data_IF_301199333663
#
_entry.id   IF_301199333663
#
_cell.length_a   1.000
_cell.length_b   1.000
_cell.length_c   1.000
_cell.angle_alpha   90.00
_cell.angle_beta   90.00
_cell.angle_gamma   90.00
#
_symmetry.space_group_name_H-M   'P 1'
#
loop_
_entity.id
_entity.type
_entity.pdbx_description
1 polymer ?
#
# COMPACT_ATOMS: atom_id res chain seq x y z
N UNK A 1 -16.07 32.54 14.45
CA UNK A 1 -16.28 31.45 13.38
C UNK A 1 -14.79 30.71 13.45
N UNK A 2 -15.12 29.50 13.91
CA UNK A 2 -14.36 28.76 13.87
C UNK A 2 -13.82 27.93 12.83
N UNK A 3 -12.88 28.68 12.14
CA UNK A 3 -12.28 27.71 10.82
C UNK A 3 -12.14 25.72 11.39
N UNK A 4 -13.35 25.33 10.67
CA UNK A 4 -12.77 23.68 10.90
C UNK A 4 -11.32 23.36 10.49
N UNK A 5 -10.59 22.91 11.22
CA UNK A 5 -9.20 22.63 10.40
C UNK A 5 -9.85 21.48 9.47
N UNK A 6 -9.45 21.43 7.91
CA UNK A 6 -9.65 20.73 7.00
C UNK A 6 -9.15 19.16 7.40
N UNK A 7 -10.15 18.37 8.24
CA UNK A 7 -9.33 16.97 8.43
C UNK A 7 -8.59 16.18 7.25
N UNK A 8 -7.44 16.19 6.96
CA UNK A 8 -6.82 15.48 5.81
C UNK A 8 -6.62 14.27 6.60
N UNK A 9 -6.98 12.90 5.35
CA UNK A 9 -6.92 12.11 6.02
C UNK A 9 -5.40 12.07 6.12
N UNK A 10 -5.16 10.72 7.45
CA UNK A 10 -4.00 10.45 7.67
C UNK A 10 -3.39 9.73 6.62
N UNK A 11 -2.10 10.64 6.44
CA UNK A 11 -1.63 9.81 5.00
C UNK A 11 -0.64 8.47 5.59
N UNK A 12 0.21 8.70 6.77
CA UNK A 12 0.52 7.38 7.47
C UNK A 12 -0.67 6.48 7.27
N UNK A 13 -1.49 6.60 7.53
CA UNK A 13 -2.90 5.29 7.67
C UNK A 13 -2.67 4.33 6.53
N UNK A 14 -2.77 5.36 5.76
CA UNK A 14 -3.34 5.14 4.18
C UNK A 14 -2.23 4.18 3.78
N UNK A 15 -0.78 4.84 4.06
CA UNK A 15 0.54 4.29 3.33
C UNK A 15 0.67 2.31 4.19
N UNK A 16 0.44 2.46 5.62
CA UNK A 16 -0.17 1.43 6.34
C UNK A 16 -0.78 0.11 5.95
N UNK A 17 -1.66 0.92 5.44
CA UNK A 17 -3.06 -0.35 4.95
C UNK A 17 -2.39 -0.85 3.39
N UNK A 18 -2.09 0.16 2.58
CA UNK A 18 -1.57 -0.12 1.43
C UNK A 18 -0.29 -1.48 1.40
N UNK A 19 0.33 -0.97 2.46
CA UNK A 19 1.42 -1.81 2.73
C UNK A 19 1.28 -3.26 3.21
N UNK A 20 0.40 -2.85 4.03
CA UNK A 20 -0.03 -4.63 4.99
C UNK A 20 -0.28 -5.07 3.74
N UNK A 21 -1.74 -4.76 2.99
CA UNK A 21 -2.52 -4.93 2.40
C UNK A 21 -1.11 -5.79 1.12
N UNK A 22 -0.17 -5.37 0.15
CA UNK A 22 1.10 -5.84 -0.44
C UNK A 22 1.75 -7.12 0.17
N UNK A 23 2.15 -6.89 1.70
CA UNK A 23 2.30 -7.97 2.40
C UNK A 23 1.41 -9.21 2.25
N UNK A 24 0.41 -9.20 2.54
CA UNK A 24 -0.83 -10.47 2.28
C UNK A 24 -1.09 -10.86 1.08
N UNK A 25 -0.99 -9.96 0.15
CA UNK A 25 -1.05 -10.23 -1.43
C UNK A 25 0.66 -11.12 -1.54
N UNK A 26 1.63 -10.87 -1.45
CA UNK A 26 2.65 -11.28 -1.50
C UNK A 26 3.01 -12.44 -0.92
N UNK A 27 2.83 -12.71 0.20
CA UNK A 27 2.32 -13.83 0.79
C UNK A 27 1.73 -14.85 0.20
N UNK A 28 0.62 -14.40 0.00
CA UNK A 28 -0.79 -15.28 -0.77
C UNK A 28 -0.16 -15.99 -1.90
N UNK A 29 0.98 -15.17 -2.82
CA UNK A 29 1.45 -15.45 -4.51
C UNK A 29 2.66 -16.89 -3.53
N UNK A 30 3.12 -16.01 -2.71
CA UNK A 30 4.31 -16.79 -2.35
C UNK A 30 4.36 -18.26 -1.85
N UNK A 31 2.91 -18.76 -1.27
CA UNK A 31 2.43 -19.83 -0.58
C UNK A 31 1.56 -20.44 -1.43
N UNK A 32 0.87 -20.05 -2.63
CA UNK A 32 0.51 -20.70 -4.05
C UNK A 32 0.88 -20.24 -4.82
N UNK A 33 2.13 -20.37 -4.96
CA UNK A 33 2.68 -20.11 -6.49
C UNK A 33 3.25 -21.35 -6.60
N UNK A 34 3.80 -21.13 -7.94
CA UNK A 34 4.40 -22.33 -7.86
C UNK A 34 5.91 -22.58 -7.53
N UNK A 35 5.61 -24.06 -7.13
CA UNK A 35 7.12 -24.94 -6.27
C UNK A 35 8.84 -24.52 -7.10
N UNK A 36 9.48 -23.70 -6.60
CA UNK A 36 10.52 -23.90 -7.22
C UNK A 36 11.43 -24.78 -6.71
N UNK A 37 12.22 -25.93 -7.63
CA UNK A 37 12.78 -27.20 -6.59
C UNK A 37 14.27 -26.32 -6.19
N UNK A 38 14.38 -26.93 -4.81
CA UNK A 38 15.50 -26.45 -4.20
C UNK A 38 15.56 -25.30 -3.57
N UNK A 39 14.35 -24.60 -3.75
CA UNK A 39 14.11 -23.09 -2.63
C UNK A 39 13.39 -23.60 -1.04
N UNK A 40 13.61 -22.89 -0.26
CA UNK A 40 13.16 -22.96 0.66
C UNK A 40 11.94 -21.90 0.81
N UNK A 41 10.40 -22.35 0.80
CA UNK A 41 9.20 -21.70 0.65
C UNK A 41 9.61 -20.51 1.85
N UNK A 42 9.73 -20.84 3.09
CA UNK A 42 9.97 -19.68 4.10
C UNK A 42 10.15 -18.40 3.20
N UNK A 43 11.45 -18.69 2.75
CA UNK A 43 12.48 -17.45 2.56
C UNK A 43 11.80 -16.86 1.23
N UNK A 44 10.59 -17.98 0.28
CA UNK A 44 9.98 -17.70 -0.86
C UNK A 44 9.14 -16.24 -0.57
N UNK A 45 8.16 -16.89 0.53
CA UNK A 45 6.89 -16.16 1.28
C UNK A 45 7.61 -15.03 1.76
N UNK A 46 8.58 -15.06 2.51
CA UNK A 46 9.05 -13.92 2.91
C UNK A 46 9.21 -12.55 2.30
N UNK A 47 10.46 -13.21 1.08
CA UNK A 47 10.77 -12.58 0.13
C UNK A 47 9.51 -11.91 -0.98
N UNK A 48 8.31 -12.37 -1.21
CA UNK A 48 7.86 -11.83 -1.83
C UNK A 48 6.04 -11.17 -0.90
N UNK A 49 6.40 -11.22 -0.24
CA UNK A 49 5.47 -10.28 0.94
C UNK A 49 6.66 -8.78 1.18
N UNK A 50 8.00 -9.18 1.32
CA UNK A 50 8.42 -7.87 1.66
C UNK A 50 8.57 -7.21 0.31
N UNK A 51 8.33 -7.95 -0.96
CA UNK A 51 8.54 -7.03 -2.27
C UNK A 51 7.20 -6.58 -2.19
N UNK A 52 5.49 -6.81 -1.87
CA UNK A 52 4.66 -7.32 -2.13
C UNK A 52 4.31 -5.66 -0.97
N UNK A 53 5.00 -5.34 0.43
CA UNK A 53 5.00 -4.11 1.15
C UNK A 53 5.72 -3.09 0.17
N UNK A 54 6.24 -3.35 -0.51
CA UNK A 54 7.45 -2.31 -1.71
C UNK A 54 6.25 -1.26 -2.30
N UNK A 55 5.59 -2.99 -3.31
CA UNK A 55 4.41 -2.10 -4.09
C UNK A 55 3.07 -1.64 -3.31
N UNK A 56 2.75 -2.35 -2.15
CA UNK A 56 1.76 -1.70 -1.79
C UNK A 56 1.92 -0.18 -1.08
N UNK A 57 3.04 0.36 -0.49
CA UNK A 57 3.09 1.48 -0.15
C UNK A 57 3.41 2.26 -1.45
N UNK A 58 3.80 1.95 -2.30
CA UNK A 58 4.00 2.83 -3.91
C UNK A 58 3.16 2.99 -4.35
N UNK A 59 1.78 1.98 -4.30
CA UNK A 59 0.52 2.23 -5.28
C UNK A 59 -0.69 2.86 -3.93
N UNK A 60 -0.79 2.60 -2.34
CA UNK A 60 -1.21 4.02 -1.89
C UNK A 60 -0.39 5.09 -1.74
N UNK A 61 0.71 5.59 -1.69
CA UNK A 61 1.67 7.00 -2.22
C UNK A 61 0.51 7.54 -2.97
N UNK A 62 0.96 6.65 -4.13
CA UNK A 62 0.15 7.33 -5.51
C UNK A 62 -1.05 7.80 -5.36
N UNK A 63 -2.17 6.74 -4.93
CA UNK A 63 -3.25 6.99 -4.21
C UNK A 63 -3.81 8.33 -3.51
N UNK A 64 -2.74 8.12 -2.53
CA UNK A 64 -2.98 9.34 -1.38
C UNK A 64 -2.64 10.85 -2.07
N UNK A 65 -1.75 10.49 -3.13
CA UNK A 65 -1.08 11.97 -3.89
C UNK A 65 -2.37 12.48 -4.89
N UNK A 66 -2.60 11.41 -5.76
CA UNK A 66 -3.70 11.52 -6.88
C UNK A 66 -5.12 11.78 -6.10
N UNK A 67 -5.51 11.46 -4.95
CA UNK A 67 -6.74 11.70 -3.88
C UNK A 67 -6.37 13.74 -3.37
N UNK A 68 -5.01 13.62 -2.88
CA UNK A 68 -5.23 15.02 -2.23
C UNK A 68 -5.13 16.44 -3.74
N UNK A 69 -4.69 15.85 -4.90
CA UNK A 69 -4.69 16.83 -5.98
C UNK A 69 -5.65 16.41 -6.61
N UNK A 70 -6.43 15.84 -6.95
CA UNK A 70 -8.17 15.89 -7.35
C UNK A 70 -8.99 17.13 -6.04
N UNK A 71 -8.79 16.78 -4.93
CA UNK A 71 -9.48 17.30 -4.12
C UNK A 71 -9.08 19.18 -3.64
N UNK A 72 -7.60 19.07 -4.05
CA UNK A 72 -7.54 20.78 -4.41
C UNK A 72 -7.95 21.57 -5.88
N UNK A 73 -8.18 20.15 -6.54
CA UNK A 73 -8.73 21.21 -8.24
C UNK A 73 -10.20 21.73 -8.12
N UNK A 74 -10.81 20.92 -7.09
CA UNK A 74 -12.66 20.89 -7.24
C UNK A 74 -12.68 21.62 -5.60
N UNK A 75 -11.59 22.51 -4.95
CA UNK A 75 -12.06 23.55 -4.30
C UNK A 75 -11.88 24.78 -4.72
N UNK A 76 -11.73 25.34 -5.85
CA UNK A 76 -10.63 26.20 -6.67
C UNK A 76 -12.23 27.16 -7.74
N UNK A 77 -13.43 27.06 -7.01
CA UNK A 77 -14.44 27.83 -7.59
C UNK A 77 -14.86 28.39 -6.33
#
# INVERSE_FOLDING_TARGET
>A
MSAQPRRMPNFTRFLITGGVLGIIVGAIVGAYGADVPNYDSGTEIAYLAAFGLLIGLGVAGLVAVGLDAWLRRRSGD
#
